data_IF_471542276037
#
_entry.id   IF_471542276037
#
_cell.length_a   1.000
_cell.length_b   1.000
_cell.length_c   1.000
_cell.angle_alpha   90.00
_cell.angle_beta   90.00
_cell.angle_gamma   90.00
#
_symmetry.space_group_name_H-M   'P 1'
#
loop_
_entity.id
_entity.type
_entity.pdbx_description
1 polymer ?
#
# COMPACT_ATOMS: atom_id res chain seq x y z
N UNK A 1 -19.26 -6.68 -23.49
CA UNK A 1 -17.48 -6.39 -22.88
C UNK A 1 -17.20 -6.35 -21.84
N UNK A 2 -18.43 -5.75 -20.68
CA UNK A 2 -18.05 -6.52 -19.27
C UNK A 2 -18.42 -7.42 -18.44
N UNK A 3 -18.67 -9.22 -19.19
CA UNK A 3 -19.14 -10.08 -19.11
C UNK A 3 -18.34 -10.69 -18.07
N UNK A 4 -16.68 -10.20 -17.69
CA UNK A 4 -16.29 -10.54 -16.82
C UNK A 4 -16.06 -10.20 -15.56
N UNK A 5 -17.25 -9.36 -15.07
CA UNK A 5 -17.80 -8.89 -13.88
C UNK A 5 -18.61 -9.58 -13.48
N UNK A 6 -19.55 -10.49 -14.04
CA UNK A 6 -20.32 -11.00 -13.67
C UNK A 6 -19.85 -12.61 -13.29
N UNK A 7 -18.42 -12.94 -13.76
CA UNK A 7 -18.05 -14.54 -13.76
C UNK A 7 -17.31 -15.54 -12.84
N UNK A 8 -17.08 -14.42 -11.60
CA UNK A 8 -16.79 -14.64 -10.37
C UNK A 8 -17.30 -15.37 -9.55
N UNK A 9 -17.29 -16.55 -8.93
CA UNK A 9 -17.88 -17.47 -7.67
C UNK A 9 -19.33 -16.27 -6.74
N UNK A 10 -18.74 -15.31 -6.58
CA UNK A 10 -19.69 -14.46 -5.63
C UNK A 10 -20.93 -14.35 -6.28
N UNK A 11 -20.77 -13.79 -7.35
CA UNK A 11 -21.58 -13.37 -8.33
C UNK A 11 -22.43 -14.60 -9.38
N UNK A 12 -21.61 -15.39 -9.57
CA UNK A 12 -22.68 -16.79 -9.81
C UNK A 12 -23.19 -17.48 -8.82
N UNK A 13 -22.94 -17.42 -7.42
CA UNK A 13 -24.01 -17.49 -6.56
C UNK A 13 -25.39 -16.53 -6.57
N UNK A 14 -25.07 -15.22 -6.79
CA UNK A 14 -25.76 -13.98 -6.51
C UNK A 14 -26.70 -14.30 -8.29
N UNK A 15 -26.50 -14.61 -8.96
CA UNK A 15 -27.27 -14.88 -10.18
C UNK A 15 -27.78 -16.65 -9.93
N UNK A 16 -27.30 -17.16 -9.26
CA UNK A 16 -28.30 -18.62 -9.09
C UNK A 16 -29.09 -18.34 -8.16
N UNK A 17 -29.46 -17.47 -7.14
CA UNK A 17 -30.35 -16.94 -5.77
C UNK A 17 -31.24 -16.68 -6.89
N UNK A 18 -31.24 -15.72 -7.73
CA UNK A 18 -32.01 -15.05 -8.68
C UNK A 18 -32.82 -16.01 -9.36
N UNK A 19 -32.56 -16.98 -9.90
CA UNK A 19 -33.11 -18.48 -10.61
C UNK A 19 -33.46 -19.27 -9.97
N UNK A 20 -33.42 -19.28 -8.73
CA UNK A 20 -34.27 -20.03 -7.32
C UNK A 20 -35.47 -19.19 -7.02
N UNK A 21 -35.38 -18.19 -7.09
CA UNK A 21 -36.28 -17.28 -6.45
C UNK A 21 -37.45 -17.03 -7.82
N UNK A 22 -36.94 -17.51 -8.85
CA UNK A 22 -37.92 -16.92 -10.14
C UNK A 22 -38.57 -18.50 -10.17
N UNK A 23 -38.38 -19.42 -9.02
CA UNK A 23 -39.37 -20.68 -9.01
C UNK A 23 -40.46 -20.70 -8.59
N UNK A 24 -41.71 -21.39 -9.15
CA UNK A 24 -42.69 -21.20 -8.46
C UNK A 24 -43.02 -21.63 -7.08
N UNK A 25 -42.48 -22.15 -6.18
CA UNK A 25 -41.78 -23.20 -5.21
C UNK A 25 -40.49 -23.27 -5.01
N UNK A 26 -39.77 -22.49 -4.71
CA UNK A 26 -38.26 -22.76 -4.18
C UNK A 26 -38.15 -23.68 -3.24
N UNK A 27 -36.80 -24.35 -3.38
CA UNK A 27 -36.64 -25.22 -1.72
C UNK A 27 -35.79 -24.21 -0.95
N UNK A 28 -36.49 -25.00 -0.11
CA UNK A 28 -35.83 -23.86 1.50
C UNK A 28 -34.45 -24.62 1.65
N UNK A 29 -34.33 -25.83 1.36
CA UNK A 29 -32.60 -26.53 1.63
C UNK A 29 -31.56 -25.84 0.22
N UNK A 30 -32.11 -25.63 -0.56
CA UNK A 30 -31.42 -25.26 -2.22
C UNK A 30 -31.14 -23.60 -1.90
N UNK A 31 -32.31 -22.87 -1.35
CA UNK A 31 -32.22 -21.23 -1.36
C UNK A 31 -31.37 -20.90 -0.10
N UNK A 32 -31.02 -21.74 0.89
CA UNK A 32 -30.21 -20.93 2.47
C UNK A 32 -29.14 -21.66 1.72
N UNK A 33 -28.70 -22.66 0.65
CA UNK A 33 -27.26 -23.23 1.02
C UNK A 33 -26.86 -21.58 0.00
N UNK A 34 -27.56 -21.50 -1.23
CA UNK A 34 -27.27 -20.52 -2.36
C UNK A 34 -26.98 -19.15 -1.37
N UNK A 35 -27.68 -18.82 -0.67
CA UNK A 35 -27.78 -17.52 0.10
C UNK A 35 -26.77 -17.66 1.30
N UNK A 36 -26.23 -18.76 1.67
CA UNK A 36 -25.14 -18.46 2.98
C UNK A 36 -24.13 -18.97 1.61
N UNK A 37 -23.68 -19.35 0.75
CA UNK A 37 -22.19 -19.15 0.41
C UNK A 37 -22.26 -17.95 -0.16
N UNK A 38 -23.63 -16.93 -0.79
CA UNK A 38 -23.17 -15.58 -1.15
C UNK A 38 -23.24 -14.69 -0.27
N UNK A 39 -23.35 -14.96 0.90
CA UNK A 39 -23.21 -14.09 2.20
C UNK A 39 -22.19 -14.70 2.60
N UNK A 40 -21.17 -15.73 2.61
CA UNK A 40 -20.19 -15.92 3.22
C UNK A 40 -18.78 -15.50 1.99
N UNK A 41 -19.11 -15.17 0.58
CA UNK A 41 -17.89 -14.86 -0.11
C UNK A 41 -18.65 -13.39 -0.17
N UNK A 42 -19.43 -12.80 0.56
CA UNK A 42 -19.35 -11.35 0.70
C UNK A 42 -18.90 -10.75 1.90
N UNK A 43 -18.96 -11.69 2.64
CA UNK A 43 -17.98 -11.84 3.95
C UNK A 43 -16.57 -11.16 3.83
N UNK A 44 -15.82 -12.28 2.98
CA UNK A 44 -14.56 -12.58 2.91
C UNK A 44 -14.05 -11.37 2.43
N UNK A 45 -14.49 -10.41 1.57
CA UNK A 45 -14.35 -9.58 0.55
C UNK A 45 -13.89 -8.10 1.62
N UNK A 46 -12.41 -7.93 1.32
CA UNK A 46 -11.53 -6.55 2.62
C UNK A 46 -12.38 -5.22 2.11
N UNK A 47 -12.33 -5.00 0.70
CA UNK A 47 -12.41 -4.12 0.47
C UNK A 47 -13.65 -3.40 0.82
N UNK A 48 -14.11 -2.58 1.46
CA UNK A 48 -15.55 -1.93 0.92
C UNK A 48 -15.77 -0.65 0.39
N UNK A 49 -16.33 -0.50 -1.28
CA UNK A 49 -16.01 0.91 -1.62
C UNK A 49 -17.67 1.63 -1.38
N UNK A 50 -18.71 0.93 -1.21
CA UNK A 50 -20.20 0.98 -0.57
C UNK A 50 -20.68 0.31 0.70
N UNK A 51 -21.89 1.05 1.24
CA UNK A 51 -21.91 0.68 2.64
C UNK A 51 -22.81 -1.49 2.44
N UNK A 52 -23.47 -1.01 1.34
CA UNK A 52 -24.03 -2.51 1.17
C UNK A 52 -22.89 -3.30 0.63
N UNK A 53 -23.01 -4.88 0.71
CA UNK A 53 -21.55 -5.58 0.24
C UNK A 53 -21.93 -6.08 -1.29
N UNK A 54 -23.22 -6.30 -1.29
CA UNK A 54 -23.32 -6.77 -3.05
C UNK A 54 -22.88 -5.46 -3.99
N UNK A 55 -23.36 -4.36 -3.72
CA UNK A 55 -23.21 -3.18 -4.35
C UNK A 55 -21.64 -3.07 -4.54
N UNK A 56 -21.01 -2.65 -3.33
CA UNK A 56 -19.28 -2.37 -3.14
C UNK A 56 -18.67 -3.53 -3.91
N UNK A 57 -19.00 -5.14 -4.15
CA UNK A 57 -18.51 -6.03 -4.46
C UNK A 57 -19.04 -5.86 -5.92
N UNK A 58 -20.04 -5.81 -6.27
CA UNK A 58 -19.76 -5.51 -8.28
C UNK A 58 -20.00 -4.32 -8.58
N UNK A 59 -19.31 -3.10 -8.01
CA UNK A 59 -18.46 -2.31 -8.27
C UNK A 59 -16.75 -2.26 -8.14
N UNK A 60 -16.56 -3.00 -7.04
CA UNK A 60 -15.20 -3.71 -7.09
C UNK A 60 -14.55 -4.58 -8.65
N UNK A 61 -15.63 -5.18 -8.24
CA UNK A 61 -15.13 -5.99 -10.03
C UNK A 61 -15.73 -5.79 -11.32
N UNK A 62 -16.28 -4.29 -11.10
CA UNK A 62 -16.12 -3.87 -12.38
C UNK A 62 -14.88 -3.01 -12.54
N UNK A 63 -14.23 -2.38 -11.62
CA UNK A 63 -13.01 -1.59 -11.35
C UNK A 63 -11.67 -2.61 -11.82
N UNK A 64 -11.80 -3.72 -11.24
CA UNK A 64 -10.94 -4.50 -11.43
C UNK A 64 -11.17 -5.31 -12.82
N UNK A 65 -11.95 -5.33 -13.52
CA UNK A 65 -12.11 -6.16 -14.84
C UNK A 65 -11.17 -5.78 -15.91
N UNK A 66 -10.28 -6.18 -16.09
CA UNK A 66 -9.19 -5.88 -17.66
C UNK A 66 -9.91 -6.32 -18.84
N UNK A 67 -10.34 -6.15 -19.49
CA UNK A 67 -11.32 -5.92 -20.53
C UNK A 67 -10.99 -4.82 -21.71
N UNK A 68 -11.59 -5.48 -22.84
CA UNK A 68 -11.25 -4.47 -24.03
C UNK A 68 -11.43 -2.98 -23.43
N UNK A 69 -12.79 -2.43 -23.22
CA UNK A 69 -13.01 -1.05 -22.79
C UNK A 69 -12.14 -0.59 -21.56
N UNK A 70 -11.95 -1.40 -20.95
CA UNK A 70 -11.04 -0.93 -19.29
C UNK A 70 -9.66 -1.26 -19.88
N UNK A 71 -8.81 -1.77 -20.76
CA UNK A 71 -7.55 -1.51 -21.10
C UNK A 71 -7.62 -0.53 -22.22
N UNK A 72 -8.59 -0.28 -23.24
CA UNK A 72 -8.13 0.86 -24.14
C UNK A 72 -8.44 2.26 -23.39
N UNK A 73 -9.58 2.27 -22.25
CA UNK A 73 -9.19 3.14 -21.43
C UNK A 73 -8.42 4.15 -20.78
N UNK A 74 -7.48 3.07 -20.13
CA UNK A 74 -6.51 3.11 -19.44
C UNK A 74 -5.53 3.89 -20.20
N UNK A 75 -5.34 3.41 -21.96
CA UNK A 75 -4.30 4.17 -22.68
C UNK A 75 -5.24 5.37 -23.16
N UNK A 76 -6.00 5.89 -22.54
CA UNK A 76 -7.23 7.22 -23.17
C UNK A 76 -7.35 6.87 -24.82
N UNK A 77 -7.82 5.62 -25.27
CA UNK A 77 -7.56 5.68 -26.59
C UNK A 77 -9.63 4.65 -26.66
N UNK A 78 -10.39 5.18 -26.22
CA UNK A 78 -11.51 4.26 -26.08
C UNK A 78 -12.02 4.60 -27.77
N UNK A 79 -12.20 3.96 -28.36
CA UNK A 79 -13.22 3.79 -29.40
C UNK A 79 -14.53 3.88 -29.02
N UNK A 80 -15.60 4.96 -29.89
CA UNK A 80 -16.57 5.28 -29.86
C UNK A 80 -17.65 4.17 -29.52
N UNK A 81 -17.61 2.88 -30.67
CA UNK A 81 -17.92 2.14 -30.73
C UNK A 81 -18.52 1.13 -29.83
N UNK A 82 -16.27 0.84 -28.93
CA UNK A 82 -16.50 0.45 -28.01
C UNK A 82 -17.24 1.03 -26.53
N UNK A 83 -17.16 2.53 -25.83
CA UNK A 83 -17.79 3.41 -25.34
C UNK A 83 -18.91 3.21 -25.20
N UNK A 84 -19.90 3.49 -26.51
CA UNK A 84 -21.15 2.82 -26.59
C UNK A 84 -21.47 1.69 -26.29
N UNK A 85 -20.74 0.28 -26.78
CA UNK A 85 -20.96 -1.14 -26.20
C UNK A 85 -20.98 -0.84 -24.42
N UNK A 86 -19.75 -0.36 -24.04
CA UNK A 86 -19.56 -0.90 -22.38
C UNK A 86 -21.22 0.66 -21.94
N UNK A 87 -21.40 1.35 -22.30
CA UNK A 87 -22.86 2.18 -21.94
C UNK A 87 -23.89 1.33 -21.95
N UNK A 88 -24.49 0.38 -22.85
CA UNK A 88 -25.15 -0.67 -22.59
C UNK A 88 -24.95 -1.88 -21.73
N UNK A 89 -23.57 -2.44 -21.92
CA UNK A 89 -23.50 -3.27 -20.98
C UNK A 89 -23.68 -2.42 -19.39
N UNK A 90 -23.09 -1.63 -18.76
CA UNK A 90 -23.22 -0.61 -17.87
C UNK A 90 -24.62 -0.67 -17.40
N UNK A 91 -25.34 -0.08 -18.10
CA UNK A 91 -27.24 -0.04 -18.08
C UNK A 91 -27.73 -1.44 -17.99
N UNK A 92 -26.83 -2.68 -18.19
CA UNK A 92 -27.82 -4.13 -17.72
C UNK A 92 -27.40 -4.05 -16.23
N UNK A 93 -26.30 -4.03 -16.44
CA UNK A 93 -25.17 -4.11 -14.97
C UNK A 93 -25.59 -2.69 -13.61
N UNK A 94 -26.30 -1.92 -13.94
CA UNK A 94 -27.31 -1.13 -12.98
C UNK A 94 -28.59 -1.79 -12.66
N UNK A 95 -29.43 -2.76 -13.68
CA UNK A 95 -30.36 -3.86 -12.90
C UNK A 95 -30.02 -4.39 -11.74
N UNK A 96 -28.87 -5.21 -12.01
CA UNK A 96 -28.37 -5.78 -11.42
C UNK A 96 -27.36 -5.01 -9.70
N UNK A 97 -27.23 -4.06 -9.78
CA UNK A 97 -26.69 -3.29 -8.56
C UNK A 97 -28.24 -2.27 -8.06
N UNK A 98 -29.44 -2.73 -9.01
CA UNK A 98 -30.81 -1.82 -7.97
C UNK A 98 -30.89 -3.00 -6.77
N UNK A 99 -30.22 -4.22 -6.89
CA UNK A 99 -30.95 -5.46 -6.30
C UNK A 99 -30.03 -4.67 -4.67
N UNK A 100 -30.14 -4.35 -3.85
CA UNK A 100 -28.97 -4.42 -2.35
C UNK A 100 -29.55 -5.22 -1.74
N UNK A 101 -28.55 -5.69 -1.13
CA UNK A 101 -28.33 -7.19 0.14
C UNK A 101 -29.76 -6.96 1.07
N UNK A 102 -30.48 -5.75 1.39
CA UNK A 102 -31.71 -5.54 1.86
C UNK A 102 -33.25 -5.82 1.28
N UNK A 103 -33.01 -5.67 0.03
CA UNK A 103 -34.16 -5.75 -1.12
C UNK A 103 -34.09 -7.16 -1.26
N UNK A 104 -32.60 -8.31 -1.20
CA UNK A 104 -32.57 -9.38 -1.87
C UNK A 104 -33.21 -10.21 -0.57
N UNK A 105 -32.54 -9.70 0.72
CA UNK A 105 -33.20 -10.61 1.86
C UNK A 105 -34.82 -10.71 1.83
N UNK A 106 -35.19 -9.59 1.74
CA UNK A 106 -36.82 -9.68 2.00
C UNK A 106 -37.57 -10.34 0.74
N UNK A 107 -37.44 -10.61 -0.27
CA UNK A 107 -37.03 -11.59 -1.38
C UNK A 107 -37.11 -13.35 -1.61
N UNK A 108 -36.01 -13.39 -0.43
CA UNK A 108 -35.80 -14.52 -0.31
C UNK A 108 -37.20 -15.11 1.25
N UNK A 109 -36.75 -14.05 2.16
CA UNK A 109 -38.30 -14.40 3.03
C UNK A 109 -39.78 -14.27 2.96
N UNK A 110 -40.11 -13.74 2.09
CA UNK A 110 -41.20 -13.30 1.21
C UNK A 110 -41.14 -15.04 0.22
N UNK A 111 -40.81 -15.49 -0.22
CA UNK A 111 -40.41 -16.54 -1.01
C UNK A 111 -40.26 -17.99 -0.24
N UNK A 112 -39.65 -18.22 0.79
CA UNK A 112 -39.54 -18.66 1.85
C UNK A 112 -39.43 -18.42 3.69
N UNK A 113 -40.85 -18.27 3.76
CA UNK A 113 -41.27 -17.32 5.66
C UNK A 113 -40.02 -18.15 6.51
N UNK A 114 -40.17 -19.45 6.57
CA UNK A 114 -38.99 -20.42 7.08
C UNK A 114 -37.90 -20.13 7.39
N UNK A 115 -37.29 -19.07 6.72
CA UNK A 115 -35.85 -18.44 6.49
C UNK A 115 -35.79 -16.96 7.11
N UNK A 116 -36.95 -16.06 7.71
CA UNK A 116 -36.97 -15.10 8.12
C UNK A 116 -35.98 -15.12 9.59
N UNK A 117 -35.59 -14.10 9.38
CA UNK A 117 -34.79 -13.80 10.42
C UNK A 117 -33.53 -14.82 10.88
N UNK A 118 -33.07 -14.92 9.44
CA UNK A 118 -31.71 -16.33 9.59
C UNK A 118 -30.67 -15.59 9.45
N UNK A 119 -30.58 -14.41 8.34
CA UNK A 119 -29.78 -13.82 8.08
C UNK A 119 -30.30 -12.17 8.37
N UNK A 120 -29.00 -11.43 8.46
CA UNK A 120 -28.74 -9.98 8.77
C UNK A 120 -28.73 -9.50 7.45
N UNK A 121 -28.90 -7.94 6.39
CA UNK A 121 -28.66 -7.35 5.92
C UNK A 121 -27.00 -6.44 5.89
N UNK A 122 -26.23 -7.60 4.64
CA UNK A 122 -24.99 -6.93 4.80
C UNK A 122 -24.59 -5.41 4.80
N UNK A 123 -24.73 -4.62 5.79
CA UNK A 123 -24.46 -3.10 5.70
C UNK A 123 -23.86 -2.77 6.36
N UNK A 124 -22.40 -2.18 5.80
CA UNK A 124 -21.24 -1.28 6.96
C UNK A 124 -21.04 -0.43 6.17
N UNK A 125 -21.37 0.64 6.87
CA UNK A 125 -21.20 2.25 6.39
C UNK A 125 -20.14 2.91 6.87
N UNK A 126 -19.47 2.64 7.96
CA UNK A 126 -18.16 2.56 8.48
C UNK A 126 -17.03 2.00 8.04
N UNK A 127 -16.94 1.13 7.53
CA UNK A 127 -16.32 0.40 6.18
C UNK A 127 -16.13 1.28 4.95
N UNK A 128 -17.14 1.51 4.64
CA UNK A 128 -17.04 2.58 3.52
C UNK A 128 -16.67 3.75 3.13
N UNK A 129 -16.30 4.37 4.02
CA UNK A 129 -15.52 5.45 4.84
C UNK A 129 -14.00 5.93 4.11
N UNK A 130 -14.02 5.64 2.89
CA UNK A 130 -12.91 6.23 2.11
C UNK A 130 -12.53 6.59 1.25
N UNK A 131 -11.34 7.97 1.65
CA UNK A 131 -11.07 8.79 0.51
C UNK A 131 -10.37 8.39 -0.87
N UNK A 132 -10.11 7.36 -1.20
CA UNK A 132 -9.97 6.64 -2.28
C UNK A 132 -10.55 7.17 -3.71
N UNK A 133 -9.37 7.09 -4.66
CA UNK A 133 -10.48 7.44 -6.27
C UNK A 133 -11.40 7.00 -6.22
N UNK A 134 -11.29 4.96 -5.94
CA UNK A 134 -12.00 4.01 -5.96
C UNK A 134 -13.30 4.53 -5.19
N UNK A 135 -13.34 4.65 -4.17
CA UNK A 135 -14.35 5.14 -3.19
C UNK A 135 -15.19 6.40 -4.35
N UNK A 136 -14.20 6.94 -4.55
CA UNK A 136 -15.16 8.77 -5.04
C UNK A 136 -16.13 8.05 -6.64
N UNK A 137 -15.26 7.07 -7.48
CA UNK A 137 -16.25 6.82 -8.25
C UNK A 137 -16.85 5.60 -7.89
N UNK A 138 -17.15 4.87 -6.82
CA UNK A 138 -18.49 4.18 -6.76
C UNK A 138 -19.34 5.15 -6.13
N UNK A 139 -18.97 6.01 -5.34
CA UNK A 139 -20.51 6.78 -5.27
C UNK A 139 -20.65 7.63 -6.05
N UNK A 140 -19.80 7.81 -6.90
CA UNK A 140 -20.67 8.46 -8.27
C UNK A 140 -21.41 7.64 -9.12
N UNK A 141 -21.06 6.24 -9.30
CA UNK A 141 -21.88 5.65 -9.61
C UNK A 141 -23.07 4.90 -8.95
N UNK A 142 -23.27 4.64 -7.57
CA UNK A 142 -24.04 4.66 -6.99
C UNK A 142 -25.31 5.85 -7.19
N UNK A 143 -24.41 7.00 -7.22
CA UNK A 143 -25.84 8.10 -7.37
C UNK A 143 -26.52 7.94 -8.61
N UNK A 144 -25.61 7.03 -9.65
CA UNK A 144 -26.20 7.29 -11.03
C UNK A 144 -27.82 7.21 -11.28
N UNK A 145 -28.14 7.45 -11.34
CA UNK A 145 -29.91 6.57 -12.41
C UNK A 145 -29.50 5.85 -13.44
N UNK A 146 -28.46 6.33 -14.27
CA UNK A 146 -28.36 5.89 -15.43
C UNK A 146 -27.18 5.51 -16.00
N UNK A 147 -26.70 4.73 -15.78
CA UNK A 147 -24.93 4.11 -15.67
C UNK A 147 -24.67 3.58 -17.46
N UNK A 148 -25.17 4.04 -18.04
CA UNK A 148 -25.25 3.93 -19.49
C UNK A 148 -24.68 5.08 -19.91
N UNK A 149 -24.99 6.58 -19.16
CA UNK A 149 -24.47 7.90 -19.41
C UNK A 149 -23.20 7.97 -18.80
N UNK A 150 -22.16 7.09 -17.74
CA UNK A 150 -21.54 6.60 -17.34
C UNK A 150 -20.48 5.95 -17.55
N UNK A 151 -20.50 5.68 -18.90
CA UNK A 151 -19.74 5.08 -19.32
C UNK A 151 -17.67 6.12 -19.35
N UNK A 152 -18.12 7.23 -19.90
CA UNK A 152 -17.15 8.38 -20.02
C UNK A 152 -16.70 8.40 -18.63
N UNK A 153 -17.25 8.79 -17.93
CA UNK A 153 -16.95 8.88 -16.21
C UNK A 153 -16.21 7.83 -15.81
N UNK A 154 -16.29 6.10 -16.44
CA UNK A 154 -15.61 5.13 -15.97
C UNK A 154 -14.43 5.15 -17.06
N UNK A 155 -14.33 5.04 -18.10
CA UNK A 155 -12.87 5.43 -18.87
C UNK A 155 -12.38 6.83 -18.04
N UNK A 156 -12.68 7.91 -18.11
CA UNK A 156 -11.71 9.29 -17.18
C UNK A 156 -11.37 8.20 -15.65
N UNK A 157 -12.06 7.78 -15.21
CA UNK A 157 -11.49 6.62 -13.87
C UNK A 157 -9.92 6.23 -14.43
N UNK A 158 -10.41 5.12 -15.36
CA UNK A 158 -9.49 4.13 -15.89
C UNK A 158 -8.15 4.62 -16.37
N UNK A 159 -8.50 5.84 -16.99
CA UNK A 159 -6.88 6.46 -17.86
C UNK A 159 -5.80 7.34 -17.04
N UNK A 160 -7.26 7.60 -15.13
CA UNK A 160 -5.92 8.24 -14.61
C UNK A 160 -6.11 7.24 -13.70
N UNK A 161 -6.58 6.35 -13.02
CA UNK A 161 -5.80 5.24 -12.31
C UNK A 161 -5.71 4.08 -12.39
N UNK A 162 -5.58 3.52 -13.72
CA UNK A 162 -5.40 2.23 -13.98
C UNK A 162 -6.86 1.13 -14.19
N UNK A 163 -6.24 0.25 -14.57
CA UNK A 163 -7.31 -0.56 -14.96
C UNK A 163 -6.94 -1.69 -14.17
N UNK A 164 -8.19 -2.93 -13.50
CA UNK A 164 -7.49 -4.13 -12.81
C UNK A 164 -6.75 -4.18 -12.02
N UNK A 165 -5.56 -5.12 -11.80
CA UNK A 165 -4.48 -5.29 -10.56
C UNK A 165 -3.78 -3.85 -10.09
N UNK A 166 -3.62 -2.58 -11.56
CA UNK A 166 -2.80 -1.55 -11.70
C UNK A 166 -3.68 -0.40 -11.27
N UNK A 167 -5.15 -0.87 -11.31
CA UNK A 167 -5.89 0.40 -10.48
C UNK A 167 -6.21 0.12 -9.13
N UNK A 168 -5.87 -1.08 -8.83
CA UNK A 168 -5.90 -1.46 -7.47
C UNK A 168 -4.83 -1.23 -6.53
N UNK A 169 -3.85 -1.83 -7.14
CA UNK A 169 -2.55 -1.58 -6.25
C UNK A 169 -1.26 -0.78 -6.58
N UNK A 170 -0.56 -0.34 -6.39
CA UNK A 170 0.51 0.88 -6.49
C UNK A 170 1.61 -0.07 -6.56
N UNK A 171 2.05 -0.97 -5.93
CA UNK A 171 3.25 -1.66 -6.00
C UNK A 171 3.18 -3.16 -5.95
N UNK A 172 4.11 -3.62 -6.68
CA UNK A 172 3.95 -5.24 -7.04
C UNK A 172 5.34 -5.60 -6.82
N UNK A 173 5.70 -6.67 -6.58
CA UNK A 173 7.13 -7.91 -6.86
C UNK A 173 6.98 -8.83 -7.73
N UNK A 174 7.84 -9.03 -9.08
CA UNK A 174 7.98 -10.02 -9.37
C UNK A 174 8.72 -10.85 -8.98
N UNK A 175 8.39 -12.04 -9.01
CA UNK A 175 8.80 -13.16 -8.49
C UNK A 175 7.71 -14.57 -9.21
N UNK A 176 9.22 -15.38 -9.19
CA UNK A 176 8.44 -17.05 -9.90
C UNK A 176 7.96 -16.83 -11.27
N UNK A 177 8.23 -15.78 -11.90
CA UNK A 177 7.96 -15.90 -13.31
C UNK A 177 6.35 -14.89 -12.81
N UNK A 178 5.89 -13.71 -12.06
CA UNK A 178 5.01 -13.74 -11.97
C UNK A 178 4.89 -12.44 -10.82
N UNK A 179 3.83 -11.74 -11.11
CA UNK A 179 3.96 -10.44 -10.84
C UNK A 179 2.52 -10.41 -9.49
N UNK A 180 3.44 -9.82 -8.31
CA UNK A 180 1.88 -9.99 -7.07
C UNK A 180 2.10 -8.91 -6.71
N UNK A 181 1.41 -8.26 -6.48
CA UNK A 181 0.81 -6.77 -5.61
C UNK A 181 1.06 -6.80 -4.00
N UNK A 182 1.67 -6.28 -3.60
CA UNK A 182 1.74 -5.92 -2.36
C UNK A 182 0.84 -5.15 -1.98
N UNK A 183 0.25 -5.52 -0.78
CA UNK A 183 -1.20 -4.96 -0.36
C UNK A 183 -0.55 -4.09 0.83
N UNK A 184 0.70 -4.11 1.57
CA UNK A 184 1.02 -3.24 2.43
C UNK A 184 2.69 -2.41 2.12
N UNK A 185 2.31 -1.61 1.45
CA UNK A 185 3.89 -0.72 0.93
C UNK A 185 4.12 -0.29 1.79
N UNK A 186 5.50 -0.12 2.11
CA UNK A 186 5.91 1.00 2.86
C UNK A 186 5.11 2.55 2.93
N UNK A 187 5.13 3.46 3.15
CA UNK A 187 4.28 4.43 3.33
C UNK A 187 5.36 5.82 3.29
N UNK A 188 6.34 5.30 3.34
CA UNK A 188 7.35 6.70 3.51
C UNK A 188 7.46 8.05 2.18
N UNK A 189 7.34 8.84 3.01
CA UNK A 189 6.93 9.97 1.89
C UNK A 189 8.24 10.91 1.88
N UNK A 190 8.48 11.68 1.08
CA UNK A 190 9.17 12.85 1.03
C UNK A 190 9.34 13.71 2.66
N UNK A 191 8.59 14.12 2.93
CA UNK A 191 8.20 14.62 4.35
C UNK A 191 8.77 13.97 5.63
N UNK A 192 9.10 12.94 5.15
CA UNK A 192 9.64 11.78 6.26
C UNK A 192 10.45 11.64 5.91
N UNK A 193 11.50 12.22 4.99
CA UNK A 193 12.82 12.02 4.63
C UNK A 193 13.75 13.51 4.85
N UNK A 194 13.98 13.42 5.97
CA UNK A 194 14.88 14.70 6.20
C UNK A 194 16.21 14.45 5.61
N UNK A 195 16.42 15.73 5.32
CA UNK A 195 17.91 15.99 4.35
C UNK A 195 17.93 15.40 2.93
N UNK A 196 18.78 15.62 2.13
CA UNK A 196 18.91 15.03 1.00
C UNK A 196 18.09 15.65 0.09
N UNK A 197 17.40 16.92 0.22
CA UNK A 197 16.58 17.35 -0.63
C UNK A 197 17.41 17.37 -2.04
N UNK A 198 18.50 18.47 -2.10
CA UNK A 198 18.74 18.60 -3.63
C UNK A 198 19.25 17.19 -3.98
N UNK A 199 19.56 16.49 -3.20
CA UNK A 199 19.79 14.99 -3.89
C UNK A 199 18.75 14.36 -4.71
N UNK A 200 17.98 14.51 -3.98
CA UNK A 200 16.74 13.88 -4.31
C UNK A 200 15.47 14.89 -5.94
N UNK A 201 16.36 16.05 -5.52
CA UNK A 201 15.49 16.60 -6.85
C UNK A 201 15.51 16.34 -8.18
N UNK A 202 16.43 16.01 -8.67
CA UNK A 202 16.39 15.85 -10.38
C UNK A 202 16.12 14.06 -10.14
N UNK A 203 15.74 13.51 -9.11
CA UNK A 203 15.10 11.92 -9.37
C UNK A 203 13.50 12.55 -9.61
N UNK A 204 13.09 13.45 -8.65
CA UNK A 204 11.75 14.21 -8.78
C UNK A 204 11.33 14.87 -10.42
N UNK A 205 12.25 15.48 -10.37
CA UNK A 205 12.12 15.85 -11.86
C UNK A 205 11.84 15.24 -13.19
N UNK A 206 12.92 14.22 -12.94
CA UNK A 206 13.05 13.13 -14.00
C UNK A 206 11.68 12.32 -13.68
N UNK A 207 10.96 11.98 -12.66
CA UNK A 207 10.01 11.30 -12.67
C UNK A 207 8.93 12.19 -13.14
N UNK A 208 8.29 13.49 -12.59
CA UNK A 208 7.60 14.31 -13.35
C UNK A 208 7.71 14.42 -14.93
N UNK A 209 8.55 14.31 -15.51
CA UNK A 209 8.93 14.64 -17.22
C UNK A 209 8.09 12.80 -17.23
N UNK A 210 8.86 12.02 -16.70
CA UNK A 210 8.26 10.67 -17.51
C UNK A 210 6.64 11.00 -17.36
N UNK A 211 6.18 10.98 -16.54
CA UNK A 211 4.69 11.07 -16.02
C UNK A 211 4.25 11.74 -17.35
N UNK A 212 4.71 13.18 -17.56
CA UNK A 212 4.22 14.01 -18.15
C UNK A 212 4.38 13.27 -19.78
N UNK A 213 5.15 12.19 -20.11
CA UNK A 213 4.97 11.79 -21.65
C UNK A 213 6.28 12.37 -22.20
N UNK A 214 7.39 13.16 -21.15
CA UNK A 214 8.26 13.68 -21.83
C UNK A 214 9.64 12.23 -21.81
N UNK A 215 10.69 13.15 -22.36
CA UNK A 215 12.18 12.12 -22.23
C UNK A 215 12.72 12.19 -20.64
N UNK A 216 12.36 10.67 -20.10
CA UNK A 216 13.16 10.67 -18.68
C UNK A 216 14.04 9.23 -18.92
N UNK A 217 14.86 9.65 -18.12
CA UNK A 217 16.11 8.86 -17.86
C UNK A 217 16.13 7.60 -16.92
N UNK A 218 16.54 6.26 -17.02
CA UNK A 218 17.04 5.10 -15.74
C UNK A 218 17.87 6.14 -14.57
N UNK A 219 17.72 6.27 -13.85
CA UNK A 219 17.94 6.42 -12.08
C UNK A 219 18.72 5.53 -11.73
N UNK A 220 20.12 5.31 -11.36
CA UNK A 220 20.95 5.09 -10.46
C UNK A 220 21.43 6.00 -9.19
N UNK A 221 20.85 5.46 -8.24
CA UNK A 221 21.12 5.79 -6.92
C UNK A 221 22.39 5.45 -6.14
N UNK A 222 23.24 5.96 -5.70
CA UNK A 222 24.77 5.17 -5.62
C UNK A 222 24.72 6.15 -4.29
N UNK A 223 25.55 5.35 -3.02
CA UNK A 223 26.01 6.02 -1.89
C UNK A 223 26.26 4.99 -0.71
N UNK A 224 26.81 5.17 0.56
CA UNK A 224 26.45 4.82 1.52
C UNK A 224 25.38 4.18 2.40
N UNK A 225 25.43 2.68 2.87
CA UNK A 225 24.22 2.35 3.07
C UNK A 225 22.94 3.23 4.34
N UNK A 226 22.22 3.53 4.41
CA UNK A 226 21.02 3.88 5.04
C UNK A 226 21.31 5.16 5.39
N UNK A 227 21.62 5.84 3.88
CA UNK A 227 21.38 7.45 3.29
C UNK A 227 19.96 7.83 2.81
N UNK A 228 19.37 6.86 2.59
CA UNK A 228 17.95 6.90 2.41
C UNK A 228 17.65 6.85 0.66
N UNK A 229 18.26 6.40 0.03
CA UNK A 229 18.55 5.55 -1.37
C UNK A 229 17.21 5.26 -1.39
N UNK A 230 16.83 3.70 -1.33
CA UNK A 230 15.37 3.05 -1.37
C UNK A 230 14.30 3.48 -0.87
N UNK A 231 14.41 3.99 0.27
CA UNK A 231 13.42 4.69 0.79
C UNK A 231 12.99 6.21 -0.12
N UNK A 232 14.02 6.54 -0.71
CA UNK A 232 13.76 8.05 -2.07
C UNK A 232 12.63 7.55 -2.78
N UNK A 233 13.40 6.30 -3.69
CA UNK A 233 12.00 5.56 -4.58
C UNK A 233 11.02 4.93 -4.48
N UNK A 234 10.69 4.64 -2.68
CA UNK A 234 9.73 4.61 -2.46
C UNK A 234 8.96 5.60 -2.18
N UNK A 235 9.04 6.85 -1.56
CA UNK A 235 8.75 7.98 -1.75
C UNK A 235 8.08 9.04 -3.18
N UNK A 236 8.90 8.33 -3.86
CA UNK A 236 8.51 8.73 -5.44
C UNK A 236 7.52 8.36 -5.66
N UNK A 237 7.20 6.79 -5.36
CA UNK A 237 6.09 6.10 -5.69
C UNK A 237 4.32 6.65 -5.15
N UNK A 238 5.03 6.71 -3.33
CA UNK A 238 4.21 7.29 -2.73
C UNK A 238 3.44 9.00 -2.64
N UNK A 239 4.41 9.65 -3.80
CA UNK A 239 3.57 10.97 -3.49
C UNK A 239 2.79 10.75 -5.22
N UNK A 240 3.12 9.98 -6.07
CA UNK A 240 2.89 10.14 -7.70
C UNK A 240 2.05 9.00 -8.15
N UNK A 241 1.94 7.80 -7.13
CA UNK A 241 0.67 6.84 -7.44
C UNK A 241 -0.55 7.40 -7.79
N UNK A 242 -1.24 8.52 -7.24
CA UNK A 242 -2.69 9.26 -7.91
C UNK A 242 -2.44 9.50 -9.32
N UNK A 243 -0.97 10.15 -9.51
CA UNK A 243 -0.71 10.24 -10.97
C UNK A 243 -0.34 8.99 -11.99
N UNK A 244 -0.67 7.73 -11.79
CA UNK A 244 -0.58 6.59 -12.41
C UNK A 244 0.51 6.09 -12.24
N UNK A 245 1.35 6.34 -11.46
CA UNK A 245 2.53 5.24 -10.98
C UNK A 245 2.85 4.96 -10.33
N UNK A 246 3.29 3.73 -10.91
CA UNK A 246 3.24 2.06 -10.17
C UNK A 246 4.69 1.74 -9.79
N UNK A 247 5.52 0.93 -9.14
CA UNK A 247 6.38 0.08 -9.08
C UNK A 247 6.10 -0.87 -8.50
N UNK A 248 6.98 -1.71 -9.75
CA UNK A 248 7.80 -3.26 -9.62
C UNK A 248 8.91 -3.37 -9.05
N UNK A 249 8.66 -3.83 -8.00
CA UNK A 249 10.19 -4.75 -7.38
C UNK A 249 10.82 -5.75 -7.99
N UNK A 250 11.98 -5.95 -8.42
CA UNK A 250 12.56 -7.05 -9.18
C UNK A 250 13.95 -7.24 -8.43
N UNK A 251 14.18 -8.83 -7.53
CA UNK A 251 15.17 -9.13 -7.09
C UNK A 251 16.18 -8.81 -7.82
N UNK A 252 17.49 -8.61 -7.51
CA UNK A 252 18.78 -8.97 -8.47
C UNK A 252 18.51 -10.33 -8.63
N UNK A 253 18.45 -11.82 -8.19
CA UNK A 253 18.58 -12.97 -8.63
C UNK A 253 17.16 -13.07 -9.90
N UNK A 254 16.31 -12.19 -9.68
CA UNK A 254 15.36 -11.93 -10.76
C UNK A 254 15.31 -11.59 -12.07
N UNK A 255 17.02 -10.61 -12.19
CA UNK A 255 17.57 -10.03 -13.49
C UNK A 255 17.35 -10.47 -14.87
N UNK A 256 17.09 -11.63 -14.84
CA UNK A 256 17.39 -12.92 -15.92
C UNK A 256 16.23 -12.64 -16.63
N UNK A 257 15.08 -12.91 -15.67
CA UNK A 257 13.26 -12.46 -16.30
C UNK A 257 12.85 -10.79 -16.45
N UNK A 258 14.09 -10.36 -16.65
CA UNK A 258 13.34 -8.79 -16.84
C UNK A 258 12.86 -8.73 -17.90
N UNK A 259 13.24 -9.12 -19.18
CA UNK A 259 12.34 -8.93 -20.73
C UNK A 259 11.26 -9.43 -20.60
N UNK A 260 10.70 -10.62 -19.59
CA UNK A 260 9.03 -10.53 -19.22
C UNK A 260 8.42 -9.86 -18.36
N UNK A 261 9.25 -9.27 -17.37
CA UNK A 261 9.00 -8.31 -16.95
C UNK A 261 8.49 -7.15 -17.81
N UNK A 262 9.61 -6.53 -18.43
CA UNK A 262 8.89 -5.42 -19.77
C UNK A 262 7.95 -5.92 -20.59
N UNK A 263 7.78 -7.06 -20.80
CA UNK A 263 6.69 -7.35 -21.80
C UNK A 263 5.43 -7.27 -21.34
N UNK A 264 5.10 -7.78 -19.90
CA UNK A 264 3.88 -8.00 -19.54
C UNK A 264 3.75 -6.48 -18.85
N UNK A 265 4.65 -4.96 -18.91
CA UNK A 265 4.14 -4.00 -18.61
C UNK A 265 4.27 -2.86 -19.70
N UNK A 266 4.34 -3.80 -21.05
CA UNK A 266 4.20 -2.93 -22.19
C UNK A 266 2.64 -2.68 -22.59
N UNK A 267 2.54 -1.56 -23.70
CA UNK A 267 1.14 -1.29 -23.76
C UNK A 267 -0.10 -1.03 -22.53
N UNK A 268 0.64 -0.89 -21.25
CA UNK A 268 -0.40 -0.36 -20.12
C UNK A 268 -0.50 1.02 -20.14
N UNK A 269 -1.48 1.45 -19.59
CA UNK A 269 -1.73 3.10 -19.62
C UNK A 269 -0.61 3.65 -18.79
N UNK A 270 -0.50 2.84 -17.52
CA UNK A 270 0.04 3.67 -16.39
C UNK A 270 1.44 3.52 -16.70
N UNK A 271 2.41 4.18 -15.68
CA UNK A 271 3.40 4.31 -15.60
C UNK A 271 4.38 3.18 -14.78
N UNK A 272 5.51 2.80 -14.84
CA UNK A 272 6.11 2.00 -14.23
C UNK A 272 7.36 2.22 -13.71
N UNK A 273 8.49 2.60 -12.63
CA UNK A 273 8.99 2.28 -12.18
C UNK A 273 9.22 0.55 -11.57
N UNK A 274 10.53 0.09 -12.90
CA UNK A 274 10.98 -1.32 -12.27
C UNK A 274 12.10 -0.84 -11.66
N UNK A 275 12.04 -1.16 -10.26
CA UNK A 275 12.65 -0.68 -9.09
C UNK A 275 13.98 -2.07 -8.72
N UNK A 276 15.25 -1.73 -8.70
CA UNK A 276 16.13 -2.82 -8.64
C UNK A 276 16.92 -2.16 -6.94
N UNK A 277 16.33 -3.00 -5.81
CA UNK A 277 17.39 -2.52 -4.63
C UNK A 277 18.55 -3.44 -4.57
N UNK A 278 19.51 -2.65 -3.86
CA UNK A 278 21.05 -2.84 -3.34
C UNK A 278 21.30 -3.90 -4.28
N UNK A 279 21.97 -3.18 -5.98
CA UNK A 279 22.52 -3.77 -7.40
C UNK A 279 23.66 -3.57 -6.91
N UNK A 280 23.94 -4.90 -6.94
CA UNK A 280 26.17 -4.88 -6.99
C UNK A 280 25.99 -6.72 -7.39
N UNK A 281 27.19 -6.51 -8.56
CA UNK A 281 27.71 -7.89 -9.38
C UNK A 281 28.99 -8.43 -8.54
N UNK A 282 29.27 -9.16 -8.69
CA UNK A 282 30.23 -10.07 -8.56
C UNK A 282 31.09 -10.23 -9.38
N UNK A 283 32.39 -10.50 -9.63
CA UNK A 283 32.91 -10.70 -10.96
C UNK A 283 32.57 -11.54 -11.84
N UNK A 284 31.83 -13.11 -11.53
CA UNK A 284 31.21 -14.03 -12.14
C UNK A 284 29.77 -14.34 -12.60
N UNK A 285 28.75 -12.91 -12.03
CA UNK A 285 27.30 -12.95 -12.11
C UNK A 285 27.49 -12.67 -13.54
N UNK A 286 26.20 -13.06 -14.19
CA UNK A 286 25.89 -12.81 -15.47
C UNK A 286 24.22 -12.13 -15.40
N UNK A 287 23.59 -11.67 -14.48
CA UNK A 287 22.58 -11.53 -14.24
C UNK A 287 22.64 -9.97 -14.95
N UNK A 288 23.81 -9.18 -14.92
CA UNK A 288 24.25 -7.58 -15.28
C UNK A 288 23.27 -7.37 -16.83
N UNK A 289 23.83 -8.65 -17.88
CA UNK A 289 23.35 -8.92 -19.24
C UNK A 289 22.17 -8.58 -19.64
N UNK A 290 21.10 -9.06 -18.98
CA UNK A 290 19.70 -8.45 -19.05
C UNK A 290 19.72 -6.99 -18.92
N UNK A 291 20.11 -6.57 -17.42
CA UNK A 291 20.19 -5.70 -17.63
C UNK A 291 20.96 -4.23 -18.11
N UNK A 292 22.39 -4.97 -18.58
CA UNK A 292 22.90 -3.73 -19.90
C UNK A 292 21.91 -3.92 -21.32
N UNK A 293 21.44 -5.27 -21.78
CA UNK A 293 20.30 -5.18 -22.49
C UNK A 293 19.07 -3.91 -23.17
N UNK A 294 19.24 -4.16 -21.28
CA UNK A 294 17.76 -2.64 -21.60
C UNK A 294 18.37 -1.40 -21.60
N UNK A 295 19.61 -1.05 -21.23
CA UNK A 295 20.37 0.44 -20.80
C UNK A 295 20.84 0.36 -22.15
N UNK A 296 20.92 0.04 -22.94
CA UNK A 296 21.64 -0.11 -23.78
C UNK A 296 20.82 -0.42 -25.34
N UNK A 297 19.60 -0.78 -25.36
CA UNK A 297 18.43 -1.04 -26.14
C UNK A 297 19.16 -2.43 -27.28
N UNK A 298 17.66 -3.00 -27.19
CA UNK A 298 18.27 -4.19 -27.66
C UNK A 298 17.56 -4.35 -29.55
N UNK A 299 16.94 -5.18 -29.90
CA UNK A 299 16.52 -5.11 -30.98
C UNK A 299 15.14 -4.63 -31.05
N UNK A 300 14.67 -4.70 -29.71
CA UNK A 300 13.07 -4.75 -29.42
C UNK A 300 13.32 -3.24 -28.73
N UNK A 301 12.81 -2.25 -28.90
CA UNK A 301 12.81 -1.13 -28.00
C UNK A 301 11.98 -0.86 -26.41
N UNK A 302 13.17 -1.07 -25.55
CA UNK A 302 12.21 -0.57 -23.89
C UNK A 302 10.65 0.38 -24.23
N UNK A 303 9.99 -0.18 -23.31
CA UNK A 303 8.67 0.19 -23.29
C UNK A 303 8.52 1.60 -22.78
N UNK A 304 7.64 2.50 -23.13
CA UNK A 304 8.09 3.93 -22.82
C UNK A 304 7.25 4.39 -21.80
N UNK A 305 6.34 3.34 -21.17
CA UNK A 305 5.84 3.67 -19.98
C UNK A 305 6.62 2.99 -18.95
N UNK A 306 8.26 2.73 -19.68
CA UNK A 306 8.91 1.81 -18.24
C UNK A 306 9.87 2.59 -18.02
N UNK A 307 10.25 2.90 -16.53
CA UNK A 307 12.15 3.01 -16.44
C UNK A 307 12.25 2.60 -14.89
N UNK A 308 13.82 2.07 -15.50
CA UNK A 308 14.21 1.35 -14.66
C UNK A 308 14.83 2.17 -13.16
N UNK A 309 14.83 2.35 -11.77
CA UNK A 309 15.63 2.79 -10.73
C UNK A 309 16.05 1.73 -9.86
N UNK A 310 17.37 1.51 -9.80
CA UNK A 310 18.42 1.17 -9.05
C UNK A 310 18.94 1.99 -7.71
N UNK A 311 19.25 1.43 -6.96
CA UNK A 311 20.23 1.61 -5.68
C UNK A 311 21.57 0.61 -5.72
N UNK A 312 22.14 1.63 -4.74
CA UNK A 312 23.65 0.59 -5.08
C UNK A 312 24.28 1.41 -4.00
N UNK A 313 25.09 0.36 -2.85
CA UNK A 313 26.18 1.11 -2.15
C UNK A 313 27.08 1.31 -2.44
N UNK A 314 27.14 1.07 -3.56
CA UNK A 314 28.73 1.12 -4.77
C UNK A 314 27.89 2.09 -5.59
N UNK A 315 29.49 2.76 -6.06
CA UNK A 315 29.62 3.40 -7.40
C UNK A 315 29.99 3.17 -8.46
N UNK A 316 30.43 1.59 -8.13
CA UNK A 316 31.21 1.14 -9.51
C UNK A 316 29.55 -0.58 -9.11
N UNK A 317 29.02 -0.60 -9.91
CA UNK A 317 28.11 -1.63 -9.66
C UNK A 317 28.85 -3.06 -9.36
N UNK A 318 30.32 -3.57 -10.26
CA UNK A 318 30.96 -4.53 -9.94
C UNK A 318 31.83 -4.52 -9.45
N UNK A 319 32.55 -5.99 -8.17
CA UNK A 319 33.30 -5.69 -7.56
C UNK A 319 34.40 -5.94 -8.29
N UNK A 320 35.63 -5.23 -7.95
CA UNK A 320 36.90 -5.27 -8.45
C UNK A 320 37.62 -6.59 -7.25
N UNK A 321 38.19 -7.34 -7.73
CA UNK A 321 38.91 -8.15 -6.53
C UNK A 321 40.16 -8.32 -7.37
N UNK A 322 41.27 -7.66 -6.09
CA UNK A 322 42.28 -7.33 -6.40
C UNK A 322 43.12 -8.78 -6.15
N UNK A 323 42.51 -9.88 -6.34
CA UNK A 323 43.78 -10.96 -6.28
C UNK A 323 44.35 -11.68 -6.78
N UNK A 324 44.12 -11.35 -8.32
CA UNK A 324 44.77 -12.14 -9.14
C UNK A 324 45.51 -11.47 -10.39
N UNK A 325 46.19 -10.58 -9.76
CA UNK A 325 47.68 -9.95 -10.65
C UNK A 325 48.92 -10.68 -10.60
N UNK A 326 48.33 -12.45 -11.37
CA UNK A 326 49.34 -12.98 -11.94
C UNK A 326 48.92 -13.40 -13.28
N UNK A 327 49.91 -12.84 -14.21
CA UNK A 327 50.40 -13.50 -15.57
C UNK A 327 49.96 -12.65 -16.58
N UNK A 328 50.90 -12.42 -17.35
CA UNK A 328 50.47 -11.11 -18.04
C UNK A 328 49.88 -11.81 -19.32
N UNK A 329 49.23 -12.82 -19.68
CA UNK A 329 48.73 -13.12 -20.91
C UNK A 329 46.91 -12.87 -20.63
N UNK A 330 46.57 -12.96 -19.27
CA UNK A 330 45.07 -12.81 -18.52
C UNK A 330 44.72 -11.29 -18.87
N UNK A 331 45.47 -10.44 -19.12
CA UNK A 331 45.67 -8.78 -18.51
C UNK A 331 44.44 -8.02 -19.91
N UNK A 332 44.62 -9.03 -20.98
CA UNK A 332 43.64 -8.15 -21.78
C UNK A 332 42.11 -8.49 -22.16
N UNK A 333 42.06 -9.58 -21.90
CA UNK A 333 40.60 -10.22 -21.43
C UNK A 333 39.89 -9.94 -19.87
N UNK A 334 40.77 -9.92 -19.23
CA UNK A 334 40.64 -8.64 -17.88
C UNK A 334 40.12 -7.36 -17.77
N UNK A 335 40.99 -6.76 -18.88
CA UNK A 335 40.67 -5.80 -18.94
C UNK A 335 39.31 -5.09 -19.90
N UNK A 336 38.87 -5.95 -20.90
CA UNK A 336 37.99 -5.60 -21.76
C UNK A 336 36.43 -5.98 -20.94
N UNK A 337 36.52 -7.23 -20.19
CA UNK A 337 35.56 -7.01 -18.89
C UNK A 337 35.35 -6.40 -18.36
N UNK A 338 36.63 -5.43 -17.59
CA UNK A 338 36.44 -4.19 -16.42
C UNK A 338 36.22 -3.12 -17.44
N UNK A 339 36.15 -2.52 -18.17
CA UNK A 339 35.90 -1.57 -19.13
C UNK A 339 34.15 -1.88 -19.77
N UNK A 340 33.83 -2.74 -19.84
CA UNK A 340 32.59 -3.57 -20.22
C UNK A 340 31.84 -2.98 -18.62
N UNK A 341 32.24 -3.56 -18.17
CA UNK A 341 31.66 -3.54 -15.98
C UNK A 341 31.31 -1.69 -15.66
N UNK A 342 32.90 -0.96 -15.97
CA UNK A 342 32.32 0.11 -15.31
C UNK A 342 31.72 0.83 -16.44
N UNK A 343 30.90 0.39 -17.38
CA UNK A 343 30.19 1.13 -18.53
C UNK A 343 28.48 0.99 -17.84
N UNK A 344 28.52 0.13 -17.40
CA UNK A 344 27.18 -0.53 -17.04
C UNK A 344 26.69 0.74 -16.29
N UNK A 345 26.85 1.60 -14.75
CA UNK A 345 26.72 2.77 -14.69
C UNK A 345 26.27 3.83 -15.19
N UNK A 346 27.41 3.88 -16.41
CA UNK A 346 27.45 5.18 -17.00
C UNK A 346 26.34 4.86 -18.18
N UNK A 347 25.75 3.99 -18.38
CA UNK A 347 24.28 4.17 -19.15
C UNK A 347 22.93 4.33 -18.31
N UNK A 348 22.89 4.64 -16.99
CA UNK A 348 22.33 5.54 -16.43
C UNK A 348 22.40 7.00 -16.46
N UNK A 349 21.20 7.42 -17.18
CA UNK A 349 21.01 8.52 -17.83
C UNK A 349 21.29 9.58 -16.27
N UNK A 350 20.58 9.16 -15.56
CA UNK A 350 20.41 9.95 -14.22
C UNK A 350 21.34 9.38 -13.14
N UNK A 351 22.55 9.70 -12.74
CA UNK A 351 23.07 9.04 -11.89
C UNK A 351 23.32 10.17 -10.00
N UNK A 352 22.74 9.38 -9.15
CA UNK A 352 22.13 10.43 -8.10
C UNK A 352 23.49 9.80 -6.92
N UNK A 353 24.27 11.02 -6.37
CA UNK A 353 25.11 10.22 -5.30
C UNK A 353 24.53 10.61 -3.91
N UNK A 354 24.35 9.50 -2.91
CA UNK A 354 24.30 9.96 -1.63
C UNK A 354 25.21 9.99 -0.62
N UNK A 355 25.67 10.87 -0.06
CA UNK A 355 27.15 11.17 0.43
C UNK A 355 27.04 10.42 1.93
N UNK A 356 27.89 10.44 2.61
CA UNK A 356 27.52 10.18 4.16
C UNK A 356 27.59 11.58 4.72
N UNK A 357 26.51 11.15 5.95
CA UNK A 357 25.49 12.81 6.09
C UNK A 357 27.06 12.71 7.19
N UNK A 358 27.61 14.27 7.08
CA UNK A 358 28.60 14.88 8.10
C UNK A 358 27.60 15.36 9.37
N UNK A 359 28.55 15.32 10.09
CA UNK A 359 28.41 15.91 11.50
C UNK A 359 26.80 17.01 11.39
N UNK A 360 27.15 17.70 11.15
CA UNK A 360 25.75 18.44 10.79
C UNK A 360 24.54 17.77 10.38
N UNK A 361 24.66 17.27 8.88
CA UNK A 361 23.08 16.74 8.47
C UNK A 361 22.80 15.37 9.51
N UNK A 362 23.51 14.79 9.97
CA UNK A 362 23.26 13.57 10.95
C UNK A 362 22.94 14.37 11.66
N UNK A 363 23.33 15.16 12.49
CA UNK A 363 22.03 16.12 14.02
C UNK A 363 21.16 16.18 13.35
N UNK A 364 21.02 16.93 11.78
CA UNK A 364 19.12 17.18 11.54
C UNK A 364 18.86 16.32 10.83
N UNK A 365 19.19 15.29 10.91
CA UNK A 365 17.93 14.01 10.79
C UNK A 365 17.95 13.50 11.76
N UNK A 366 18.38 13.21 13.08
CA UNK A 366 17.96 12.74 14.25
C UNK A 366 17.29 14.03 14.52
N UNK A 367 17.30 15.52 14.48
CA UNK A 367 17.02 16.04 15.44
C UNK A 367 14.53 15.96 14.28
N UNK A 368 15.04 16.15 13.31
CA UNK A 368 13.71 16.20 12.28
C UNK A 368 12.89 14.56 12.91
N UNK A 369 13.81 13.55 12.83
CA UNK A 369 13.16 12.20 13.02
C UNK A 369 12.54 12.26 14.71
N UNK A 370 13.24 12.98 15.97
CA UNK A 370 12.58 13.27 16.44
C UNK A 370 11.40 13.89 16.99
N UNK A 371 11.05 15.16 16.31
CA UNK A 371 10.30 15.64 15.88
C UNK A 371 9.06 15.16 15.57
N UNK A 372 9.18 14.57 14.35
CA UNK A 372 8.36 14.10 13.73
C UNK A 372 7.22 13.09 14.74
N UNK A 373 7.84 12.41 15.42
CA UNK A 373 7.91 11.71 16.38
C UNK A 373 7.31 12.07 17.79
N UNK A 374 7.09 13.36 17.60
CA UNK A 374 6.42 14.35 19.04
C UNK A 374 7.30 14.05 20.08
N UNK A 375 8.65 13.93 19.98
CA UNK A 375 9.50 13.70 21.36
C UNK A 375 9.69 15.25 21.71
N UNK A 376 9.41 15.23 23.57
CA UNK A 376 9.93 16.59 23.91
C UNK A 376 11.36 16.45 24.57
N UNK A 377 12.54 16.64 23.67
CA UNK A 377 13.77 16.26 24.16
C UNK A 377 14.40 18.03 23.52
N UNK A 378 14.92 18.43 25.04
CA UNK A 378 15.65 19.65 24.75
C UNK A 378 16.82 19.36 23.40
N UNK A 379 17.34 20.13 22.69
CA UNK A 379 18.24 20.47 21.67
C UNK A 379 19.45 19.72 22.12
N UNK A 380 19.91 19.88 23.39
CA UNK A 380 21.53 20.04 23.41
C UNK A 380 21.30 18.27 23.81
N UNK A 381 20.86 18.29 25.08
CA UNK A 381 20.23 16.83 25.16
C UNK A 381 20.29 16.00 24.25
N UNK A 382 19.55 16.40 23.11
CA UNK A 382 19.34 15.60 21.94
C UNK A 382 20.70 15.15 21.08
N UNK A 383 21.28 16.47 20.95
CA UNK A 383 23.00 16.27 20.62
C UNK A 383 23.70 15.74 21.10
N UNK A 384 23.90 15.69 22.40
CA UNK A 384 24.40 14.74 22.91
C UNK A 384 24.59 13.28 23.00
N UNK A 385 23.31 12.72 23.03
CA UNK A 385 22.63 11.83 22.70
C UNK A 385 23.48 11.08 21.53
N UNK A 386 22.98 12.19 20.55
CA UNK A 386 23.13 11.66 18.99
C UNK A 386 24.89 11.53 18.61
N UNK A 387 25.52 12.30 19.71
CA UNK A 387 27.08 11.96 18.96
C UNK A 387 27.62 11.24 19.80
N UNK A 388 26.59 10.67 21.02
CA UNK A 388 27.59 9.66 21.89
C UNK A 388 27.09 8.11 21.11
N UNK A 389 25.84 8.24 20.33
CA UNK A 389 25.24 6.95 19.67
C UNK A 389 26.13 6.81 18.07
N UNK A 390 26.38 7.87 17.75
CA UNK A 390 27.51 7.82 16.19
C UNK A 390 28.78 7.12 16.56
N UNK A 391 29.56 7.47 18.14
CA UNK A 391 30.83 6.75 18.24
C UNK A 391 30.65 5.13 19.24
N UNK A 392 29.52 4.61 19.45
CA UNK A 392 29.00 3.38 19.71
C UNK A 392 28.26 2.71 18.67
N UNK A 393 27.72 3.22 17.49
CA UNK A 393 27.29 2.64 16.34
C UNK A 393 28.36 2.49 15.26
N UNK A 394 27.88 2.05 14.26
CA UNK A 394 28.66 2.05 12.91
C UNK A 394 28.69 3.31 12.43
N UNK A 395 28.71 4.32 12.68
CA UNK A 395 28.87 5.41 11.87
C UNK A 395 27.44 6.05 11.77
N UNK A 396 28.00 7.39 10.88
CA UNK A 396 26.60 8.45 10.71
C UNK A 396 25.43 8.12 9.51
N UNK A 397 24.12 7.53 9.77
CA UNK A 397 23.17 7.53 8.49
C UNK A 397 21.61 7.79 9.24
N UNK A 398 21.21 7.97 8.24
CA UNK A 398 20.04 7.67 8.63
C UNK A 398 18.82 6.39 9.53
N UNK A 399 20.13 5.12 9.31
CA UNK A 399 19.49 4.14 9.55
C UNK A 399 20.19 4.22 11.37
N UNK A 400 20.89 4.73 11.59
CA UNK A 400 21.61 4.91 12.69
C UNK A 400 20.78 6.15 13.67
N UNK A 401 20.19 7.15 12.91
CA UNK A 401 19.35 8.20 13.54
C UNK A 401 18.14 7.69 13.69
N UNK A 402 17.84 6.48 13.17
CA UNK A 402 16.33 5.88 13.36
C UNK A 402 16.54 5.44 15.07
N UNK A 403 17.14 4.26 14.90
CA UNK A 403 17.81 3.44 15.98
C UNK A 403 17.92 4.41 17.00
N UNK A 404 18.52 5.35 17.28
CA UNK A 404 18.69 6.25 18.08
C UNK A 404 17.24 7.34 18.49
N UNK A 405 16.22 7.34 17.43
CA UNK A 405 15.01 8.16 17.91
C UNK A 405 14.08 6.87 18.32
N UNK A 406 14.20 5.59 17.96
CA UNK A 406 13.66 4.46 18.52
C UNK A 406 13.91 4.51 19.91
N UNK A 407 14.99 4.36 20.30
CA UNK A 407 15.21 4.28 21.58
C UNK A 407 15.25 5.43 22.44
N UNK A 408 15.23 6.58 22.08
CA UNK A 408 14.88 7.51 22.93
C UNK A 408 13.52 7.63 23.29
N UNK A 409 12.30 7.32 22.30
CA UNK A 409 10.71 6.92 22.31
C UNK A 409 10.81 6.47 23.33
N UNK A 410 11.54 4.99 23.46
CA UNK A 410 10.75 3.59 24.02
C UNK A 410 11.40 4.39 25.67
N UNK A 411 12.78 4.98 25.62
CA UNK A 411 12.97 5.28 26.96
C UNK A 411 11.42 6.65 27.32
N UNK A 412 11.06 7.52 26.82
CA UNK A 412 10.27 8.45 27.15
C UNK A 412 8.97 7.82 27.30
N UNK A 413 8.53 6.87 26.64
CA UNK A 413 7.49 5.98 27.06
C UNK A 413 7.67 5.23 28.39
N UNK A 414 8.55 4.79 28.70
CA UNK A 414 9.00 3.95 29.57
C UNK A 414 8.85 4.90 31.30
N UNK A 415 9.47 6.15 31.21
CA UNK A 415 9.50 7.29 32.38
C UNK A 415 8.22 7.49 32.41
N UNK A 416 6.90 7.82 31.21
CA UNK A 416 5.84 8.69 31.52
C UNK A 416 5.04 7.35 32.25
N UNK A 417 5.56 6.09 31.74
CA UNK A 417 4.15 4.63 32.24
C UNK A 417 4.62 4.80 34.19
N UNK A 418 6.22 4.64 34.58
CA UNK A 418 6.28 5.28 35.71
C UNK A 418 5.84 5.96 36.45
N UNK A 419 5.97 7.50 35.96
CA UNK A 419 4.81 8.21 36.60
C UNK A 419 3.85 8.17 36.66
N UNK A 420 2.97 7.14 35.62
CA UNK A 420 1.51 7.19 35.61
C UNK A 420 1.24 6.00 36.72
N UNK A 421 2.07 4.95 37.43
CA UNK A 421 1.94 4.12 38.55
C UNK A 421 2.65 4.68 39.31
N UNK A 422 3.46 5.94 39.67
CA UNK A 422 3.60 6.27 40.86
C UNK A 422 2.76 7.53 41.54
N UNK A 423 2.23 8.02 40.57
CA UNK A 423 0.83 9.12 40.72
C UNK A 423 -0.47 8.79 41.17
N UNK A 424 -0.74 7.15 40.55
CA UNK A 424 -1.89 5.88 40.87
C UNK A 424 -1.36 5.26 42.26
N UNK A 425 -0.66 4.76 43.09
CA UNK A 425 -0.18 4.82 43.90
C UNK A 425 -0.44 5.79 44.88
N UNK A 426 -0.15 6.93 44.93
CA UNK A 426 0.10 8.19 45.68
C UNK A 426 -1.31 8.39 45.75
N UNK A 427 -2.30 8.38 44.94
CA UNK A 427 -3.63 8.78 44.84
C UNK A 427 -4.29 7.34 45.49
N UNK A 428 -3.80 6.11 45.26
CA UNK A 428 -4.87 5.37 46.66
C UNK A 428 -4.20 4.69 47.77
N UNK A 429 -2.70 5.65 48.06
CA UNK A 429 -2.64 6.26 49.46
C UNK A 429 -3.44 6.83 49.86
N UNK A 430 -3.83 8.00 49.58
CA UNK A 430 -4.35 9.38 49.56
C UNK A 430 -5.75 9.04 50.46
N UNK A 431 -6.35 8.00 49.28
CA UNK A 431 -7.63 7.62 49.63
C UNK A 431 -8.39 6.31 51.02
N UNK A 432 -6.98 6.15 50.83
CA UNK A 432 -6.57 5.37 51.99
C UNK A 432 -6.43 5.94 53.33
N UNK A 433 -5.91 6.82 53.44
CA UNK A 433 -5.31 8.10 54.40
C UNK A 433 -7.05 8.80 55.30
N UNK A 434 -7.39 8.85 53.69
CA UNK A 434 -8.73 9.93 54.11
C UNK A 434 -9.91 9.39 54.78
N UNK A 435 -9.78 7.48 54.61
CA UNK A 435 -10.92 6.61 55.07
C UNK A 435 -10.28 6.60 56.49
N UNK A 436 -9.50 6.23 56.59
CA UNK A 436 -9.02 6.13 58.40
C UNK A 436 -9.29 7.26 59.12
N UNK A 437 -9.36 8.53 58.68
CA UNK A 437 -9.92 9.47 59.42
C UNK A 437 -11.20 9.52 59.95
N UNK A 438 -12.29 8.86 59.52
CA UNK A 438 -13.41 8.82 59.93
C UNK A 438 -13.57 8.00 61.29
N UNK A 439 -13.45 8.08 62.53
CA UNK A 439 -13.88 7.91 63.53
C UNK A 439 -15.33 8.25 63.76
N UNK A 440 -16.12 6.25 64.38
CA UNK A 440 -17.76 6.33 64.78
C UNK A 440 -17.93 7.53 65.70
N UNK A 441 -18.86 8.71 65.53
CA UNK A 441 -19.24 9.21 67.04
C UNK A 441 -19.97 7.50 67.39
N UNK A 442 -19.79 8.22 68.94
CA UNK A 442 -20.10 7.43 69.52
C UNK A 442 -22.31 7.82 69.98
N UNK A 443 -22.79 6.68 69.77
CA UNK A 443 -24.17 6.51 69.63
C UNK A 443 -24.21 7.49 71.65
N UNK A 444 -25.41 8.03 72.06
CA UNK A 444 -25.53 8.62 72.72
C UNK A 444 -26.63 7.98 73.47
N UNK A 445 -26.53 6.67 74.54
CA UNK A 445 -27.85 6.15 74.67
C UNK A 445 -29.09 6.89 75.04
N UNK A 446 -30.53 6.82 75.10
CA UNK A 446 -31.10 7.30 76.10
C UNK A 446 -32.46 6.38 76.19
N UNK A 447 -33.48 6.34 77.46
CA UNK A 447 -33.72 5.22 78.10
C UNK A 447 -34.85 4.38 77.57
N UNK A 448 -35.26 3.45 77.61
CA UNK A 448 -36.47 2.77 78.09
C UNK A 448 -37.64 3.20 78.37
N UNK A 449 -38.56 3.01 77.63
CA UNK A 449 -40.15 2.57 78.23
C UNK A 449 -41.08 1.32 77.60
N UNK A 450 -41.67 0.72 78.62
CA UNK A 450 -42.79 -0.17 78.04
C UNK A 450 -43.51 -0.43 77.24
N UNK A 451 -43.70 -1.74 76.77
CA UNK A 451 -45.20 -2.71 76.72
C UNK A 451 -46.56 -1.93 76.81
N UNK A 452 -47.23 -2.46 76.19
CA UNK A 452 -47.40 -3.77 75.58
C UNK A 452 -48.49 -3.84 74.20
N UNK A 453 -48.80 -4.69 73.45
CA UNK A 453 -50.30 -5.63 73.45
C UNK A 453 -50.25 -5.54 71.65
N UNK A 454 -50.49 -7.33 72.05
CA UNK A 454 -51.32 -7.78 71.12
C UNK A 454 -51.07 -7.84 69.36
N UNK A 455 -51.05 -9.75 69.25
CA UNK A 455 -51.18 -9.79 68.12
C UNK A 455 -52.83 -9.95 67.65
N UNK A 456 -53.52 -10.49 66.47
CA UNK A 456 -53.01 -11.19 65.41
C UNK A 456 -53.97 -10.73 64.26
N UNK A 457 -53.54 -10.96 62.89
CA UNK A 457 -53.83 -11.69 61.94
C UNK A 457 -53.05 -12.08 60.68
#
# INVERSE_FOLDING_TARGET
MLRGVLGSPVARDFLGLLEVLETQRPDPGSLAEVFGRLWEGLALEEERLLPDAWQSYLVGRMLDDENPFSLAAEKGEVNPVVLEQAGRDLHTLREVFALDGTALLRKVEVAVPALDGIWVPWTDPARSEGGSPRHSIARKLSAATDWGACAGLLAGHYARHGAGRFGRHKTFVWRDGRLRAVVRPDPVRFADLVAYEREREPLILNTERFLAGHPAHHALLYGQPGTGKSSTVKAVLNEYAGEGLRLVEVRKEDLAELPDVLEFLRGRGAHFVVFVDDLSFEEHEVEYKALKALLEGSVEEPPENVRLYATSNRRNLIRESFSERGSAEDDVHASDTMQEKLSLAARFGLRLTFPSPDQARYLRIVAGLARDRGLQILPETLRERALLWDRWHAGRSGRTARQLVDELEAETARAQQGESRAAKADKARSAVLTSEGASPKRAEEAPSQAKPGRAPC
#
